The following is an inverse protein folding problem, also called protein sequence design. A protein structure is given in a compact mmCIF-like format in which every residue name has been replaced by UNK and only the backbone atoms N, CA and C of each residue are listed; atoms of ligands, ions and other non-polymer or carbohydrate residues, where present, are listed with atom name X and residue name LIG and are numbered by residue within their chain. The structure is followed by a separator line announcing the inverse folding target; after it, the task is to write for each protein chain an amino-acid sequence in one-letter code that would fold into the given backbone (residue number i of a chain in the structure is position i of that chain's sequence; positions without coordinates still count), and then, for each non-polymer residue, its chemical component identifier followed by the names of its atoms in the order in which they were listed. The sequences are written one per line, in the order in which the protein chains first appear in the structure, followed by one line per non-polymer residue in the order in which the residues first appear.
data_IF_871446522771
#
_entry.id   IF_871446522771
#
_cell.length_a   1.000
_cell.length_b   1.000
_cell.length_c   1.000
_cell.angle_alpha   90.00
_cell.angle_beta   90.00
_cell.angle_gamma   90.00
#
_symmetry.space_group_name_H-M   'P 1'
#
loop_
_entity.id
_entity.type
_entity.pdbx_description
1 polymer ?
#
# COMPACT_ATOMS: atom_id res chain seq x y z
N UNK A 1 67.70 -5.37 -8.09
CA UNK A 1 67.64 -6.29 -6.88
C UNK A 1 66.94 -5.32 -6.45
N UNK A 2 64.95 -5.32 -6.03
CA UNK A 2 64.40 -5.29 -5.32
C UNK A 2 63.73 -3.30 -4.98
N UNK A 3 62.52 -3.09 -5.02
CA UNK A 3 61.01 -4.27 -4.21
C UNK A 3 60.14 -3.60 -5.34
N UNK A 4 59.50 -4.54 -5.93
CA UNK A 4 57.84 -4.20 -6.18
C UNK A 4 56.64 -4.06 -4.89
N UNK A 5 56.15 -2.10 -4.90
CA UNK A 5 55.42 -2.46 -3.76
C UNK A 5 53.99 -3.03 -4.22
N UNK A 6 53.43 -4.07 -4.01
CA UNK A 6 52.41 -4.75 -4.29
C UNK A 6 51.39 -3.78 -3.60
N UNK A 7 50.25 -3.03 -3.84
CA UNK A 7 48.87 -2.55 -2.81
C UNK A 7 48.37 -3.97 -2.96
N UNK A 8 48.27 -4.18 -1.70
CA UNK A 8 47.15 -4.92 -1.59
C UNK A 8 45.82 -4.00 -1.42
N UNK A 9 44.71 -4.15 -1.99
CA UNK A 9 43.87 -3.14 -2.11
C UNK A 9 42.82 -4.42 -1.57
N UNK A 10 42.27 -3.82 -0.32
CA UNK A 10 41.40 -4.08 0.76
C UNK A 10 39.89 -3.95 0.17
N UNK A 11 39.34 -5.13 -0.28
CA UNK A 11 38.07 -5.46 -0.86
C UNK A 11 37.18 -5.04 0.51
N UNK A 12 36.50 -3.58 0.27
CA UNK A 12 35.66 -3.31 1.10
C UNK A 12 34.15 -4.48 0.75
N UNK A 13 34.15 -5.22 1.74
CA UNK A 13 32.83 -5.62 1.75
C UNK A 13 31.60 -5.08 1.44
N UNK A 14 30.59 -4.50 0.62
CA UNK A 14 29.55 -3.75 0.69
C UNK A 14 28.93 -4.47 1.67
N UNK A 15 28.55 -3.61 2.68
CA UNK A 15 27.23 -3.96 3.59
C UNK A 15 26.04 -3.90 3.06
N UNK A 16 25.32 -5.14 2.97
CA UNK A 16 23.93 -4.63 2.44
C UNK A 16 23.01 -4.28 3.05
N UNK A 17 22.80 -3.58 3.15
CA UNK A 17 21.37 -2.80 4.08
C UNK A 17 19.98 -3.71 4.25
N UNK A 18 19.63 -4.23 4.94
CA UNK A 18 17.99 -4.40 5.42
C UNK A 18 17.15 -3.15 5.60
N UNK A 19 15.95 -2.99 5.01
CA UNK A 19 15.37 -2.10 5.41
C UNK A 19 14.04 -2.37 5.87
N UNK A 20 13.20 -2.02 7.60
CA UNK A 20 12.51 -2.25 8.08
C UNK A 20 11.09 -0.76 8.21
N UNK A 21 9.99 -0.73 7.26
CA UNK A 21 9.29 0.13 7.26
C UNK A 21 8.29 0.20 8.06
N UNK A 22 7.54 0.57 9.10
CA UNK A 22 6.13 0.67 9.59
C UNK A 22 5.03 1.04 9.29
N UNK A 23 3.71 0.68 8.55
CA UNK A 23 2.86 1.15 8.11
C UNK A 23 1.50 0.74 9.13
N UNK A 24 1.94 -0.20 9.89
CA UNK A 24 0.89 0.00 11.05
C UNK A 24 1.22 -1.59 11.95
N UNK A 25 0.91 -1.10 13.27
CA UNK A 25 1.12 -2.29 14.48
C UNK A 25 2.31 -1.18 15.06
N UNK A 26 2.36 0.06 15.17
CA UNK A 26 3.33 0.87 16.22
C UNK A 26 2.58 1.63 17.21
N UNK A 27 2.60 1.24 18.41
CA UNK A 27 1.83 2.09 19.66
C UNK A 27 0.08 1.63 19.41
N UNK A 28 0.02 0.58 18.79
CA UNK A 28 -1.20 -0.02 18.50
C UNK A 28 -0.89 -1.25 18.99
N UNK A 29 -2.69 -2.01 18.84
CA UNK A 29 -3.03 -3.28 18.76
C UNK A 29 -3.91 -4.06 17.36
N UNK A 30 -2.67 -4.92 16.74
CA UNK A 30 -3.55 -5.15 15.56
C UNK A 30 -3.12 -4.13 14.59
N UNK A 31 -3.66 -4.29 13.43
CA UNK A 31 -2.88 -3.19 12.46
C UNK A 31 -1.63 -3.67 11.62
N UNK A 32 -1.42 -4.76 11.64
CA UNK A 32 0.21 -4.96 11.54
C UNK A 32 0.55 -5.09 9.89
N UNK A 33 1.30 -4.18 9.80
CA UNK A 33 1.80 -3.77 7.84
C UNK A 33 3.07 -3.55 7.93
N UNK A 34 3.99 -4.14 8.04
CA UNK A 34 4.98 -4.32 7.84
C UNK A 34 6.18 -5.00 6.77
N UNK A 35 6.50 -3.21 5.87
CA UNK A 35 7.87 -3.91 4.59
C UNK A 35 9.46 -4.16 5.02
N UNK A 36 9.32 -5.15 4.57
CA UNK A 36 10.91 -5.67 4.75
C UNK A 36 11.60 -6.00 3.65
N UNK A 37 12.13 -5.04 2.68
CA UNK A 37 13.22 -4.47 1.68
C UNK A 37 14.99 -5.30 1.91
N UNK A 38 15.65 -5.89 1.15
CA UNK A 38 16.67 -5.96 0.62
C UNK A 38 17.28 -6.68 -0.74
N UNK A 39 18.36 -6.05 -1.27
CA UNK A 39 18.51 -6.35 -2.56
C UNK A 39 17.48 -5.78 -3.72
N UNK A 40 16.38 -5.03 -3.61
CA UNK A 40 15.31 -4.88 -4.34
C UNK A 40 13.86 -5.67 -4.14
N UNK A 41 14.64 -6.48 -3.12
CA UNK A 41 13.34 -7.35 -2.97
C UNK A 41 12.87 -6.75 -1.94
N UNK A 42 11.25 -6.62 -1.73
CA UNK A 42 10.40 -6.46 -0.97
C UNK A 42 9.09 -7.04 -0.46
N UNK A 43 9.38 -7.50 0.42
CA UNK A 43 8.58 -8.32 1.13
C UNK A 43 7.39 -7.38 2.20
N UNK A 44 5.58 -7.81 2.07
CA UNK A 44 5.21 -7.19 3.01
C UNK A 44 5.16 -8.52 4.26
N UNK A 45 4.90 -8.20 5.58
CA UNK A 45 4.58 -9.19 6.38
C UNK A 45 3.15 -8.39 7.45
N UNK A 46 2.15 -9.16 6.94
CA UNK A 46 1.06 -8.95 7.33
C UNK A 46 -0.17 -7.90 6.41
N UNK A 47 -1.47 -7.25 6.40
CA UNK A 47 -2.37 -6.39 5.89
C UNK A 47 -3.46 -6.50 6.91
N UNK A 48 -3.60 -6.65 8.27
CA UNK A 48 -4.02 -6.70 9.51
C UNK A 48 -5.31 -5.56 10.13
N UNK A 49 -6.48 -5.49 10.46
CA UNK A 49 -7.18 -4.40 10.65
C UNK A 49 -6.49 -4.16 11.89
N UNK A 50 -6.50 -2.27 12.39
CA UNK A 50 -6.57 -2.21 13.84
C UNK A 50 -7.54 -2.35 15.04
N UNK A 51 -7.15 -2.58 16.07
CA UNK A 51 -8.21 -3.24 16.73
C UNK A 51 -8.79 -1.93 17.57
N UNK A 52 -10.20 -1.79 17.68
CA UNK A 52 -10.89 -0.67 18.71
C UNK A 52 -10.90 0.62 17.25
N UNK A 53 -10.93 0.40 15.78
CA UNK A 53 -10.57 2.10 14.94
C UNK A 53 -12.14 2.39 14.52
N UNK A 54 -12.88 0.43 14.29
CA UNK A 54 -14.26 0.51 13.96
C UNK A 54 -15.13 1.80 15.40
N UNK A 55 -15.16 1.37 16.54
CA UNK A 55 -15.45 1.97 17.27
C UNK A 55 -15.28 3.35 17.57
N UNK A 56 -14.26 3.86 17.27
CA UNK A 56 -13.45 5.34 17.55
C UNK A 56 -14.01 6.14 15.82
N UNK A 57 -14.63 5.51 15.12
CA UNK A 57 -14.82 6.43 13.63
C UNK A 57 -16.47 6.02 13.56
N UNK A 58 -17.38 4.27 13.06
CA UNK A 58 -18.35 4.10 13.07
C UNK A 58 -19.46 3.95 14.46
N UNK A 59 -19.62 5.09 14.78
CA UNK A 59 -20.88 4.87 15.66
C UNK A 59 -22.36 4.52 14.85
N UNK A 60 -23.21 4.43 15.61
CA UNK A 60 -24.59 3.78 15.45
C UNK A 60 -25.11 4.25 13.82
N UNK A 61 -24.60 4.99 12.95
CA UNK A 61 -25.15 6.00 11.98
C UNK A 61 -24.34 6.10 11.05
N UNK A 62 -23.07 6.25 11.24
CA UNK A 62 -22.30 6.00 9.82
C UNK A 62 -21.70 4.91 8.83
N UNK A 63 -23.08 4.31 8.30
CA UNK A 63 -22.50 2.93 7.28
C UNK A 63 -21.64 3.86 6.50
N UNK A 64 -20.22 2.53 6.25
CA UNK A 64 -19.14 2.81 4.81
C UNK A 64 -20.44 2.85 3.75
N UNK A 65 -19.94 3.53 2.68
CA UNK A 65 -20.47 3.32 1.76
C UNK A 65 -20.00 2.21 0.85
N UNK A 66 -21.09 1.03 0.41
CA UNK A 66 -20.24 0.28 0.14
C UNK A 66 -19.10 -0.11 -1.07
N UNK A 67 -19.33 0.88 -2.24
CA UNK A 67 -18.85 0.68 -3.32
C UNK A 67 -17.83 1.59 -3.56
N UNK A 68 -17.33 2.71 -2.50
CA UNK A 68 -16.04 3.78 -2.08
C UNK A 68 -15.45 2.85 -0.72
N UNK A 69 -15.71 2.41 -0.19
CA UNK A 69 -15.00 1.13 1.26
C UNK A 69 -13.63 1.85 1.22
N UNK A 70 -12.58 0.85 0.25
CA UNK A 70 -11.25 1.22 -0.09
C UNK A 70 -10.66 2.48 0.17
N UNK A 71 -11.53 3.59 -0.77
CA UNK A 71 -11.10 4.98 -1.09
C UNK A 71 -11.27 5.91 -0.07
N UNK A 72 -12.32 5.23 1.13
CA UNK A 72 -13.03 5.86 1.69
C UNK A 72 -11.84 5.36 3.15
N UNK A 73 -11.23 4.16 3.42
CA UNK A 73 -10.25 3.96 4.10
C UNK A 73 -8.99 4.81 4.16
N UNK A 74 -8.73 4.49 2.82
CA UNK A 74 -7.16 5.14 2.75
C UNK A 74 -7.51 6.69 3.03
N UNK A 75 -8.41 7.35 2.22
CA UNK A 75 -8.73 9.11 2.23
C UNK A 75 -8.81 9.33 4.26
N UNK A 76 -9.64 9.06 4.92
CA UNK A 76 -9.41 9.05 6.12
C UNK A 76 -8.64 8.42 6.80
N UNK A 77 -7.49 8.18 6.38
CA UNK A 77 -6.06 7.51 7.28
C UNK A 77 -6.41 5.98 7.95
N UNK A 78 -7.01 5.36 7.66
CA UNK A 78 -7.43 4.05 8.12
C UNK A 78 -6.15 3.06 7.36
N UNK A 79 -6.08 3.27 6.06
CA UNK A 79 -5.06 2.38 5.10
C UNK A 79 -3.98 3.18 4.90
N UNK A 80 -3.02 2.84 5.07
CA UNK A 80 -1.52 3.42 4.81
C UNK A 80 -1.61 3.91 3.29
N UNK A 81 -0.86 4.69 2.78
CA UNK A 81 -0.47 5.18 1.15
C UNK A 81 0.40 4.46 0.94
N UNK A 82 0.07 2.90 0.91
CA UNK A 82 1.91 2.18 -0.17
C UNK A 82 1.68 2.10 -1.62
N UNK A 83 2.54 2.20 -2.48
CA UNK A 83 2.66 2.24 -3.96
C UNK A 83 2.57 0.60 -4.46
N UNK A 84 1.41 0.86 -5.30
CA UNK A 84 1.48 -0.30 -6.07
C UNK A 84 0.63 -1.62 -5.38
N UNK A 85 0.18 -1.41 -4.05
CA UNK A 85 -0.25 -2.35 -2.86
C UNK A 85 -2.21 -2.87 -3.64
N UNK A 86 -2.71 -1.53 -3.74
CA UNK A 86 -4.34 -0.90 -3.94
C UNK A 86 -4.74 -1.55 -5.50
N UNK A 87 -6.04 -2.16 -5.90
CA UNK A 87 -6.06 -2.51 -7.05
C UNK A 87 -7.12 -1.03 -7.53
N UNK A 88 -6.61 -1.05 -8.85
CA UNK A 88 -7.50 0.55 -9.43
C UNK A 88 -9.15 0.31 -9.65
N UNK A 89 -9.52 -0.80 -9.78
CA UNK A 89 -10.70 -1.52 -9.87
C UNK A 89 -11.80 -1.41 -8.22
N UNK A 90 -11.08 -1.14 -7.33
CA UNK A 90 -11.32 -1.17 -5.96
C UNK A 90 -11.42 -0.03 -5.73
N UNK A 91 -10.64 1.02 -5.76
CA UNK A 91 -10.98 2.84 -5.81
C UNK A 91 -11.85 3.24 -6.73
N UNK A 92 -11.73 2.75 -7.94
CA UNK A 92 -12.75 3.43 -8.74
C UNK A 92 -13.88 2.53 -9.16
N UNK A 93 -14.95 2.43 -8.73
CA UNK A 93 -15.72 1.53 -8.55
C UNK A 93 -16.85 1.81 -10.19
N UNK A 94 -16.51 0.40 -10.84
CA UNK A 94 -17.00 0.02 -11.90
C UNK A 94 -18.66 0.11 -12.66
N UNK A 95 -19.02 1.17 -13.79
CA UNK A 95 -20.77 1.43 -13.63
C UNK A 95 -20.99 2.58 -13.25
N UNK A 96 -19.48 3.73 -12.97
CA UNK A 96 -19.86 4.95 -13.28
C UNK A 96 -20.30 5.69 -14.80
N UNK A 97 -19.58 5.30 -15.90
CA UNK A 97 -20.01 5.09 -17.14
C UNK A 97 -21.05 4.92 -17.76
N UNK A 98 -21.68 4.07 -17.51
CA UNK A 98 -23.49 3.89 -17.39
C UNK A 98 -24.10 4.99 -16.73
N UNK A 99 -23.99 5.60 -15.76
CA UNK A 99 -24.49 7.08 -15.16
C UNK A 99 -24.51 8.24 -15.92
N UNK A 100 -24.35 8.45 -17.01
CA UNK A 100 -23.37 9.51 -17.77
C UNK A 100 -25.08 10.22 -18.98
N UNK A 101 -26.11 10.83 -18.33
CA UNK A 101 -26.65 11.81 -18.47
C UNK A 101 -25.59 13.42 -18.52
N UNK A 102 -25.42 13.59 -19.39
CA UNK A 102 -24.66 15.33 -19.68
C UNK A 102 -24.55 15.89 -18.63
N UNK A 103 -24.82 16.49 -17.08
CA UNK A 103 -24.84 16.94 -16.19
C UNK A 103 -23.83 15.89 -15.05
N UNK A 104 -24.01 14.96 -15.04
CA UNK A 104 -22.94 13.52 -14.18
C UNK A 104 -21.47 13.45 -15.39
N UNK A 105 -21.28 13.72 -16.28
CA UNK A 105 -20.27 13.29 -16.97
C UNK A 105 -19.29 14.60 -16.71
N UNK A 106 -19.57 15.46 -15.79
CA UNK A 106 -18.65 16.87 -15.29
C UNK A 106 -17.93 16.28 -13.95
N UNK A 107 -19.28 15.60 -13.58
CA UNK A 107 -18.59 15.77 -11.87
C UNK A 107 -18.24 14.34 -12.00
N UNK A 108 -18.22 13.05 -12.35
CA UNK A 108 -17.82 11.79 -12.64
C UNK A 108 -17.28 11.55 -13.66
N UNK A 109 -16.57 11.94 -14.72
CA UNK A 109 -15.85 11.63 -15.76
C UNK A 109 -14.52 10.90 -14.94
N UNK A 110 -14.30 9.08 -15.10
CA UNK A 110 -13.30 8.57 -14.83
C UNK A 110 -12.20 9.15 -14.17
N UNK A 111 -11.63 10.17 -14.55
CA UNK A 111 -10.48 11.12 -14.16
C UNK A 111 -11.17 12.63 -13.14
N UNK A 112 -12.19 11.99 -12.94
CA UNK A 112 -12.76 13.33 -11.69
C UNK A 112 -11.75 13.00 -10.60
N UNK A 113 -11.28 13.99 -10.13
CA UNK A 113 -10.80 14.04 -8.37
C UNK A 113 -11.27 13.70 -7.20
N UNK A 114 -12.91 13.47 -7.58
CA UNK A 114 -13.72 12.62 -6.60
C UNK A 114 -13.42 10.91 -6.63
N UNK A 115 -13.31 10.60 -7.72
CA UNK A 115 -12.53 8.67 -7.88
C UNK A 115 -11.05 8.56 -7.92
N UNK A 116 -10.41 9.85 -7.38
CA UNK A 116 -9.12 9.21 -7.17
C UNK A 116 -8.75 9.56 -5.94
N UNK A 117 -7.63 9.08 -4.73
CA UNK A 117 -7.09 9.63 -3.88
C UNK A 117 -5.72 10.11 -4.44
N UNK A 118 -5.38 11.50 -3.71
CA UNK A 118 -4.40 12.00 -4.30
C UNK A 118 -3.21 11.67 -4.22
N UNK A 119 -1.96 11.34 -4.88
CA UNK A 119 -0.96 10.92 -4.31
C UNK A 119 -1.02 9.16 -4.12
N UNK A 120 -2.68 8.53 -4.02
CA UNK A 120 -1.86 7.26 -4.06
C UNK A 120 -1.62 6.35 -5.87
N UNK A 121 -0.71 5.41 -6.03
CA UNK A 121 -0.59 4.67 -7.28
C UNK A 121 -0.65 3.40 -7.31
N UNK A 122 -1.64 2.81 -8.06
CA UNK A 122 -2.58 1.88 -7.85
C UNK A 122 -1.42 0.69 -8.44
N UNK A 123 -1.67 -0.35 -8.45
CA UNK A 123 -1.05 -1.82 -8.47
C UNK A 123 -0.96 -1.57 -9.92
N UNK A 124 -1.89 -1.60 -10.89
CA UNK A 124 -1.74 -1.33 -12.55
C UNK A 124 -0.80 -0.53 -12.77
N UNK A 125 -0.76 1.04 -12.25
CA UNK A 125 -0.03 2.41 -12.65
C UNK A 125 1.43 2.01 -11.91
N UNK A 126 1.59 1.33 -11.00
CA UNK A 126 2.74 0.75 -10.57
C UNK A 126 3.77 0.04 -11.70
N UNK A 127 2.89 -0.90 -12.10
CA UNK A 127 3.37 -1.87 -12.46
C UNK A 127 3.34 -1.33 -14.26
N UNK A 128 2.45 -0.50 -14.83
CA UNK A 128 3.15 0.04 -16.37
C UNK A 128 4.13 0.88 -16.12
N UNK A 129 4.94 1.96 -14.90
CA UNK A 129 5.40 2.82 -14.67
C UNK A 129 6.86 1.95 -14.46
N UNK A 130 6.87 0.71 -13.99
CA UNK A 130 8.50 0.19 -13.30
C UNK A 130 8.40 -1.13 -14.28
N UNK A 131 7.34 -1.72 -14.84
CA UNK A 131 7.64 -3.00 -15.12
C UNK A 131 8.10 -4.58 -14.11
N UNK A 132 7.57 -4.37 -13.13
CA UNK A 132 7.39 -4.72 -11.90
C UNK A 132 6.77 -4.36 -10.53
N UNK A 133 5.77 -5.39 -10.00
CA UNK A 133 5.43 -4.79 -8.51
C UNK A 133 6.13 -4.34 -7.57
N UNK A 134 5.79 -3.39 -6.63
CA UNK A 134 6.33 -2.64 -5.73
C UNK A 134 6.88 -3.72 -4.43
N UNK A 135 5.63 -4.66 -4.05
CA UNK A 135 5.76 -5.48 -2.92
C UNK A 135 5.83 -7.20 -4.04
N UNK A 136 6.96 -7.64 -3.55
CA UNK A 136 7.67 -9.44 -4.56
C UNK A 136 6.59 -10.17 -3.73
N UNK A 137 5.82 -10.26 -2.51
CA UNK A 137 4.86 -10.98 -1.70
C UNK A 137 5.02 -10.38 -0.71
N UNK A 138 3.68 -11.12 -0.22
CA UNK A 138 2.52 -10.69 0.97
C UNK A 138 2.97 -12.04 1.97
N UNK A 139 3.66 -12.07 2.90
CA UNK A 139 3.35 -13.04 4.04
C UNK A 139 2.34 -13.03 5.39
N UNK A 140 1.64 -13.99 5.57
CA UNK A 140 1.00 -14.09 6.18
C UNK A 140 0.95 -14.62 7.64
N UNK A 141 1.43 -14.32 8.98
CA UNK A 141 1.68 -14.72 10.14
C UNK A 141 0.40 -16.02 10.22
N UNK A 142 -0.04 -15.85 10.16
CA UNK A 142 -1.52 -16.52 10.93
C UNK A 142 -2.62 -15.56 10.58
N UNK A 143 -4.56 -16.63 10.22
CA UNK A 143 -5.46 -16.09 10.46
C UNK A 143 -6.24 -14.97 11.44
N UNK A 144 -5.16 -14.40 11.95
CA UNK A 144 -6.61 -13.25 12.99
C UNK A 144 -6.43 -12.64 12.11
N UNK A 145 -7.52 -11.54 12.34
CA UNK A 145 -8.28 -10.39 11.47
C UNK A 145 -6.95 -9.55 11.89
N UNK A 146 -6.32 -9.16 12.83
CA UNK A 146 -5.08 -7.97 13.39
C UNK A 146 -3.84 -8.51 12.28
N UNK A 147 -4.20 -9.23 11.66
CA UNK A 147 -2.75 -9.75 10.48
C UNK A 147 -3.33 -9.65 9.01
N UNK A 148 -4.55 -10.27 8.78
CA UNK A 148 -5.78 -10.48 7.54
C UNK A 148 -6.47 -9.78 6.99
N UNK A 149 -7.31 -8.82 8.14
CA UNK A 149 -8.23 -8.22 7.88
C UNK A 149 -8.69 -6.71 6.96
N UNK A 150 -7.44 -6.39 6.13
CA UNK A 150 -7.29 -5.41 5.66
C UNK A 150 -6.72 -6.24 4.03
N UNK A 151 -6.47 -7.19 4.19
CA UNK A 151 -6.25 -7.93 2.74
C UNK A 151 -7.00 -7.86 1.51
#
# INVERSE_FOLDING_TARGET
MGRRYTRYAKNKKQIKMVAITFYGGVGEIGGNKIIVEHKGTRLLLDFGTRMGFASEFFAEFLNVRSNTELKDKITIGVLPMIPGIYRADLIQPTGIEDLSNAAYSRLIASDSAMLKVPGLVTYEDYIQMHERSYIDGILLSHAHMDHTGDI
#
